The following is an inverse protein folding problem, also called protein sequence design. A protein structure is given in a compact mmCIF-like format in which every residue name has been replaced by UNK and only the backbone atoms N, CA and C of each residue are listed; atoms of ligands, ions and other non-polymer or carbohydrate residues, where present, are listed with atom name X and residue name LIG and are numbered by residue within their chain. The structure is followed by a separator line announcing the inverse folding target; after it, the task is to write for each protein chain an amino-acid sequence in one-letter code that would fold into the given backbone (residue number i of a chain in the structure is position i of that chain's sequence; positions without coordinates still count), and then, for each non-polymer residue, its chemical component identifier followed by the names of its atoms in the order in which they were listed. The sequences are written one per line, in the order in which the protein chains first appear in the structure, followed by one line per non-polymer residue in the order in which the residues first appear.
data_IF_058791079223
#
_entry.id   IF_058791079223
#
_cell.length_a   1.000
_cell.length_b   1.000
_cell.length_c   1.000
_cell.angle_alpha   90.00
_cell.angle_beta   90.00
_cell.angle_gamma   90.00
#
_symmetry.space_group_name_H-M   'P 1'
#
loop_
_entity.id
_entity.type
_entity.pdbx_description
1 polymer ?
#
# COMPACT_ATOMS: atom_id res chain seq x y z
N UNK A 1 -7.85 -13.70 -78.76
CA UNK A 1 -6.47 -14.56 -79.29
C UNK A 1 -6.17 -15.05 -78.44
N UNK A 2 -4.93 -16.13 -79.00
CA UNK A 2 -4.10 -17.23 -78.16
C UNK A 2 -3.05 -17.30 -77.82
N UNK A 3 -2.50 -17.37 -76.64
CA UNK A 3 -1.29 -17.61 -76.23
C UNK A 3 -0.75 -18.81 -75.11
N UNK A 4 -0.82 -20.17 -75.56
CA UNK A 4 0.35 -20.62 -75.46
C UNK A 4 1.14 -20.48 -74.37
N UNK A 5 1.19 -21.28 -73.06
CA UNK A 5 1.75 -22.86 -73.17
C UNK A 5 2.91 -22.88 -73.46
N UNK A 6 3.96 -23.49 -72.19
CA UNK A 6 4.56 -24.63 -71.96
C UNK A 6 5.18 -24.63 -70.30
N UNK A 7 5.27 -25.77 -69.98
CA UNK A 7 5.38 -26.60 -69.09
C UNK A 7 7.37 -26.40 -69.30
N UNK A 8 8.17 -27.31 -68.10
CA UNK A 8 8.89 -28.05 -68.17
C UNK A 8 9.90 -27.63 -66.93
N UNK A 9 9.75 -28.45 -65.54
CA UNK A 9 9.95 -29.95 -65.31
C UNK A 9 11.33 -29.85 -64.19
N UNK A 10 11.48 -29.50 -63.20
CA UNK A 10 12.44 -30.43 -62.50
C UNK A 10 13.85 -30.79 -62.36
N UNK A 11 14.68 -30.44 -61.05
CA UNK A 11 15.50 -31.14 -61.23
C UNK A 11 16.91 -30.76 -61.62
N UNK A 12 18.13 -30.07 -60.79
CA UNK A 12 18.72 -31.06 -60.08
C UNK A 12 19.16 -30.59 -58.55
N UNK A 13 19.11 -30.81 -57.35
CA UNK A 13 19.56 -31.37 -56.37
C UNK A 13 21.67 -31.40 -56.43
N UNK A 14 21.59 -30.39 -55.63
CA UNK A 14 23.05 -30.21 -55.27
C UNK A 14 22.85 -30.38 -53.02
N UNK A 15 23.43 -31.30 -52.69
CA UNK A 15 24.04 -32.20 -51.74
C UNK A 15 24.03 -31.27 -50.62
N UNK A 16 23.80 -31.17 -49.74
CA UNK A 16 23.79 -32.05 -48.50
C UNK A 16 25.33 -31.38 -48.06
N UNK A 17 25.34 -30.78 -46.86
CA UNK A 17 25.92 -31.06 -45.97
C UNK A 17 26.01 -30.02 -45.04
N UNK A 18 25.15 -30.40 -43.41
CA UNK A 18 25.54 -28.94 -42.33
C UNK A 18 25.16 -28.28 -41.89
N UNK A 19 23.94 -28.57 -41.22
CA UNK A 19 23.69 -28.35 -39.97
C UNK A 19 22.01 -28.51 -39.49
N UNK A 20 22.34 -29.42 -38.62
CA UNK A 20 21.28 -30.12 -37.30
C UNK A 20 20.32 -29.09 -36.93
N UNK A 21 19.10 -29.72 -37.30
CA UNK A 21 17.51 -28.61 -36.15
C UNK A 21 18.29 -27.97 -35.26
N UNK A 22 18.59 -26.93 -35.08
CA UNK A 22 18.44 -26.15 -33.55
C UNK A 22 17.30 -26.75 -33.04
N UNK A 23 17.05 -27.86 -31.97
CA UNK A 23 16.40 -27.65 -30.92
C UNK A 23 16.54 -26.36 -30.39
N UNK A 24 15.16 -25.43 -30.62
CA UNK A 24 15.28 -24.05 -30.08
C UNK A 24 14.75 -24.92 -28.73
N UNK A 25 15.92 -25.36 -27.37
CA UNK A 25 15.37 -25.58 -26.04
C UNK A 25 14.74 -24.18 -25.47
N UNK A 26 13.57 -24.54 -25.33
CA UNK A 26 12.75 -23.50 -24.48
C UNK A 26 13.30 -23.53 -23.32
N UNK A 27 14.38 -22.39 -22.79
CA UNK A 27 14.50 -21.98 -22.42
C UNK A 27 13.21 -21.53 -21.00
N UNK A 28 12.99 -22.75 -20.67
CA UNK A 28 11.62 -22.25 -19.39
C UNK A 28 13.08 -21.58 -18.45
N UNK A 29 12.95 -20.16 -19.02
CA UNK A 29 13.16 -19.67 -17.74
C UNK A 29 11.99 -19.49 -16.69
N UNK A 30 12.49 -20.09 -16.14
CA UNK A 30 11.93 -20.71 -14.27
C UNK A 30 11.40 -18.97 -14.08
N UNK A 31 10.17 -18.96 -14.27
CA UNK A 31 9.88 -17.44 -13.16
C UNK A 31 10.02 -17.88 -11.53
N UNK A 32 11.22 -18.01 -11.26
CA UNK A 32 11.61 -18.28 -9.92
C UNK A 32 10.57 -17.07 -9.06
N UNK A 33 9.28 -17.84 -8.63
CA UNK A 33 8.52 -17.21 -7.83
C UNK A 33 9.05 -16.88 -6.32
N UNK A 34 10.37 -16.33 -6.50
CA UNK A 34 11.09 -15.69 -5.18
C UNK A 34 11.10 -14.68 -4.84
N UNK A 35 10.17 -14.10 -3.85
CA UNK A 35 10.22 -13.20 -3.31
C UNK A 35 8.85 -11.70 -3.31
N UNK A 36 8.26 -12.10 -3.95
CA UNK A 36 6.57 -11.08 -3.74
C UNK A 36 6.69 -11.11 -2.22
N UNK A 37 6.73 -12.24 -1.63
CA UNK A 37 6.09 -12.33 -0.21
C UNK A 37 7.13 -11.60 0.74
N UNK A 38 8.58 -11.51 0.39
CA UNK A 38 9.65 -11.08 1.31
C UNK A 38 9.56 -9.49 1.76
N UNK A 39 8.94 -8.70 0.69
CA UNK A 39 9.37 -7.27 1.03
C UNK A 39 7.19 -6.58 1.63
N UNK A 40 7.11 -7.39 1.63
CA UNK A 40 5.63 -7.45 2.41
C UNK A 40 5.60 -6.97 4.21
N UNK A 41 4.66 -5.68 4.58
CA UNK A 41 4.92 -5.09 5.86
C UNK A 41 4.55 -6.33 6.67
N UNK A 42 4.96 -6.63 7.79
CA UNK A 42 4.41 -7.53 8.86
C UNK A 42 3.64 -7.36 9.72
N UNK A 43 2.53 -8.17 9.31
CA UNK A 43 1.11 -7.60 9.87
C UNK A 43 0.84 -8.48 10.64
N UNK A 44 1.43 -8.77 11.58
CA UNK A 44 1.00 -9.22 12.69
C UNK A 44 1.73 -8.58 13.93
N UNK A 45 2.32 -7.30 13.56
CA UNK A 45 2.87 -5.97 14.53
C UNK A 45 1.48 -5.41 14.46
N UNK A 46 1.47 -4.49 15.12
CA UNK A 46 1.17 -2.83 15.28
C UNK A 46 2.50 -2.21 15.19
N UNK A 47 2.05 -0.67 14.42
CA UNK A 47 3.08 0.42 14.25
C UNK A 47 2.83 1.79 14.68
N UNK A 48 3.41 2.70 15.50
CA UNK A 48 3.37 3.95 15.31
C UNK A 48 2.90 4.60 13.81
N UNK A 49 2.48 5.13 12.61
CA UNK A 49 2.77 5.47 11.66
C UNK A 49 3.55 7.20 11.87
N UNK A 50 4.18 7.40 11.75
CA UNK A 50 4.88 8.57 11.65
C UNK A 50 5.02 9.67 10.60
N UNK A 51 4.98 10.73 10.43
CA UNK A 51 5.83 11.82 9.68
C UNK A 51 7.34 11.54 9.59
N UNK A 52 7.84 11.49 8.29
CA UNK A 52 9.15 10.87 8.55
C UNK A 52 9.81 12.40 9.04
N UNK A 53 9.50 13.64 8.54
CA UNK A 53 9.72 14.44 9.26
C UNK A 53 9.54 15.23 10.78
N UNK A 54 8.68 14.67 11.33
CA UNK A 54 8.48 14.71 12.70
C UNK A 54 7.91 13.33 13.11
N UNK A 55 9.24 12.49 13.39
CA UNK A 55 8.94 11.10 13.44
C UNK A 55 8.83 10.59 15.06
N UNK A 56 8.83 12.10 16.00
CA UNK A 56 8.13 11.82 17.50
C UNK A 56 6.66 12.24 17.86
N UNK A 57 5.78 12.09 16.52
CA UNK A 57 4.32 12.47 16.22
C UNK A 57 4.05 11.36 15.41
N UNK A 58 2.94 10.38 16.04
CA UNK A 58 2.15 10.04 15.12
C UNK A 58 0.94 10.11 14.69
N UNK A 59 0.22 9.37 13.68
CA UNK A 59 -1.22 9.30 13.97
C UNK A 59 -1.66 9.07 14.99
N UNK A 60 -3.04 9.34 15.34
CA UNK A 60 -4.25 9.51 16.04
C UNK A 60 -5.20 10.08 15.78
N UNK A 61 -6.32 10.04 17.06
CA UNK A 61 -7.51 10.37 16.89
C UNK A 61 -7.67 11.54 17.47
N UNK A 62 -8.67 12.51 17.17
CA UNK A 62 -9.49 13.50 17.84
C UNK A 62 -10.66 13.51 17.21
N UNK A 63 -10.95 13.52 18.76
CA UNK A 63 -12.60 13.13 19.23
C UNK A 63 -13.52 14.53 18.38
N UNK A 64 -14.50 14.30 17.51
CA UNK A 64 -15.30 15.39 16.67
C UNK A 64 -16.58 14.99 17.53
N UNK A 65 -17.05 16.21 18.21
CA UNK A 65 -18.51 16.10 18.82
C UNK A 65 -19.47 15.20 18.06
N UNK A 66 -20.63 14.29 18.12
CA UNK A 66 -21.15 13.80 17.69
C UNK A 66 -20.74 13.09 16.18
N UNK A 67 -20.01 13.39 15.95
CA UNK A 67 -19.17 12.12 15.29
C UNK A 67 -17.95 11.07 15.23
N UNK A 68 -17.99 10.38 14.46
CA UNK A 68 -16.89 9.62 14.42
C UNK A 68 -15.55 10.39 14.51
N UNK A 69 -14.78 9.64 15.44
CA UNK A 69 -13.44 10.11 15.81
C UNK A 69 -12.25 10.36 14.30
N UNK A 70 -11.69 11.56 14.25
CA UNK A 70 -10.77 12.30 13.18
C UNK A 70 -9.40 11.55 12.86
N UNK A 71 -8.89 11.03 11.87
CA UNK A 71 -7.32 10.79 11.95
C UNK A 71 -6.58 12.59 12.07
N UNK A 72 -5.62 11.91 12.94
CA UNK A 72 -5.17 13.53 13.39
C UNK A 72 -3.15 12.97 13.41
N UNK A 73 -2.42 13.79 13.27
CA UNK A 73 -0.91 13.75 13.18
C UNK A 73 -1.10 14.35 15.15
N UNK A 74 -0.20 13.46 16.35
CA UNK A 74 -0.67 13.73 17.37
C UNK A 74 0.36 15.39 17.80
N UNK A 75 -0.58 15.89 18.37
CA UNK A 75 0.12 17.52 19.06
C UNK A 75 1.29 16.98 20.20
N UNK A 76 1.07 16.34 20.64
CA UNK A 76 2.34 16.22 22.00
C UNK A 76 3.36 15.18 20.87
N UNK A 77 5.21 14.94 21.69
CA UNK A 77 5.70 14.38 20.90
C UNK A 77 6.19 13.24 21.83
N UNK A 78 6.75 12.25 21.84
CA UNK A 78 7.68 11.91 22.80
C UNK A 78 9.33 11.33 21.92
N UNK A 79 9.41 10.00 22.06
CA UNK A 79 10.62 9.43 21.82
C UNK A 79 10.70 8.96 19.92
N UNK A 80 11.38 8.09 19.36
CA UNK A 80 11.08 8.04 17.98
C UNK A 80 11.01 6.44 17.93
N UNK A 81 11.17 5.85 19.10
CA UNK A 81 11.15 4.54 18.85
C UNK A 81 9.75 4.74 19.52
N UNK A 82 9.71 5.18 20.60
CA UNK A 82 8.14 5.40 21.00
C UNK A 82 6.95 6.66 20.67
N UNK A 83 6.56 6.85 19.91
CA UNK A 83 5.91 8.08 18.90
C UNK A 83 4.95 8.10 20.05
N UNK A 84 4.46 9.58 20.16
CA UNK A 84 3.33 9.65 20.16
C UNK A 84 2.21 8.92 19.34
N UNK A 85 0.89 9.09 19.50
CA UNK A 85 0.16 8.37 18.95
C UNK A 85 -0.93 7.56 19.34
N UNK A 86 -1.26 6.63 18.38
CA UNK A 86 -2.28 5.11 18.32
C UNK A 86 -1.14 4.14 17.48
N UNK A 87 -0.99 2.99 18.30
CA UNK A 87 -0.63 1.91 17.43
C UNK A 87 -1.99 1.63 16.53
N UNK A 88 -0.95 1.52 15.33
CA UNK A 88 -2.19 0.96 14.17
C UNK A 88 -2.22 -0.65 14.00
N UNK A 89 -3.00 -1.33 13.25
CA UNK A 89 -2.75 -2.18 12.63
C UNK A 89 -2.87 -2.18 11.52
N UNK A 90 -1.96 -3.00 10.93
CA UNK A 90 -2.36 -2.67 8.75
C UNK A 90 -2.65 -4.68 9.04
N UNK A 91 -3.89 -4.37 7.97
CA UNK A 91 -4.61 -6.12 7.17
C UNK A 91 -4.13 -5.84 5.79
N UNK A 92 -3.35 -6.57 5.60
CA UNK A 92 -3.59 -6.95 3.99
C UNK A 92 -4.78 -7.28 3.31
N UNK A 93 -5.20 -7.04 2.49
CA UNK A 93 -6.08 -7.94 1.55
C UNK A 93 -6.06 -8.80 0.09
N UNK A 94 -5.61 -9.55 0.44
CA UNK A 94 -5.01 -10.55 -1.12
C UNK A 94 -5.92 -10.09 -2.04
N UNK A 95 -7.71 -9.71 -1.93
CA UNK A 95 -8.21 -9.56 -3.65
C UNK A 95 -8.13 -8.36 -3.91
N UNK A 96 -7.71 -7.31 -3.18
CA UNK A 96 -7.68 -5.87 -3.57
C UNK A 96 -6.05 -5.53 -3.35
N UNK A 97 -5.09 -6.49 -2.90
CA UNK A 97 -3.72 -6.20 -3.10
C UNK A 97 -3.31 -5.60 -2.17
N UNK A 98 -4.26 -4.34 -1.14
CA UNK A 98 -4.24 -3.74 -0.90
C UNK A 98 -3.80 -3.96 1.07
N UNK A 99 -3.66 -2.58 1.99
CA UNK A 99 -3.84 -2.59 3.08
C UNK A 99 -5.23 -2.12 3.84
N UNK A 100 -5.98 -2.44 4.75
CA UNK A 100 -7.10 -1.79 5.23
C UNK A 100 -5.71 -1.43 6.78
N UNK A 101 -6.24 -0.11 7.29
CA UNK A 101 -5.65 0.58 8.47
C UNK A 101 -6.60 1.03 9.62
N UNK A 102 -6.68 0.14 10.61
CA UNK A 102 -7.17 0.56 11.95
C UNK A 102 -6.81 0.64 13.17
N UNK A 103 -7.41 0.82 14.46
CA UNK A 103 -7.03 1.14 15.67
C UNK A 103 -7.90 0.10 16.45
N UNK A 104 -7.09 -0.71 17.14
CA UNK A 104 -7.92 -2.25 18.00
C UNK A 104 -9.37 -1.23 18.71
N UNK A 105 -10.52 -1.80 18.75
CA UNK A 105 -11.29 -1.41 19.90
C UNK A 105 -11.97 -2.01 20.62
N UNK A 106 -12.20 -2.13 21.74
CA UNK A 106 -12.94 -3.11 22.40
C UNK A 106 -14.66 -2.84 22.61
N UNK A 107 -15.63 -3.18 22.00
CA UNK A 107 -16.99 -3.10 21.85
C UNK A 107 -17.64 -3.67 23.25
N UNK A 108 -17.77 -3.23 23.97
CA UNK A 108 -18.60 -3.62 25.25
C UNK A 108 -20.16 -3.72 24.60
N UNK A 109 -20.92 -5.21 25.26
CA UNK A 109 -21.01 -5.86 26.50
C UNK A 109 -19.76 -7.37 26.31
N UNK A 110 -19.47 -7.20 25.09
CA UNK A 110 -19.13 -8.53 24.22
C UNK A 110 -17.36 -8.36 23.92
N UNK A 111 -16.50 -8.83 25.04
CA UNK A 111 -14.99 -7.79 25.01
C UNK A 111 -14.33 -8.54 23.28
N UNK A 112 -14.72 -8.89 22.42
CA UNK A 112 -14.26 -9.38 21.16
C UNK A 112 -13.31 -7.98 20.91
N UNK A 113 -12.29 -8.13 20.38
CA UNK A 113 -11.31 -7.20 19.95
C UNK A 113 -12.09 -6.67 18.58
N UNK A 114 -11.98 -5.51 18.14
CA UNK A 114 -13.04 -4.90 16.98
C UNK A 114 -11.67 -4.40 16.69
N UNK A 115 -11.94 -3.47 15.03
CA UNK A 115 -10.96 -2.47 14.88
C UNK A 115 -12.17 -1.95 14.14
N UNK A 116 -11.49 -0.26 14.74
CA UNK A 116 -12.33 1.29 13.82
C UNK A 116 -11.06 1.61 12.61
N UNK A 117 -11.88 1.34 11.31
CA UNK A 117 -11.08 1.34 10.57
C UNK A 117 -10.69 2.67 9.89
N UNK A 118 -9.48 2.89 9.39
CA UNK A 118 -9.69 4.67 8.90
C UNK A 118 -10.35 4.91 7.39
N UNK A 119 -11.25 5.43 7.40
CA UNK A 119 -12.44 5.09 6.32
C UNK A 119 -11.47 6.87 5.04
N UNK A 120 -12.00 6.70 3.81
CA UNK A 120 -11.55 7.84 2.96
C UNK A 120 -11.36 8.80 3.42
N UNK A 121 -12.18 9.43 4.01
CA UNK A 121 -12.72 10.55 4.78
C UNK A 121 -12.29 10.81 5.88
N UNK A 122 -11.16 10.12 6.42
CA UNK A 122 -10.04 10.16 7.09
C UNK A 122 -10.72 10.08 8.96
N UNK A 123 -11.99 9.49 8.93
CA UNK A 123 -12.19 8.72 10.22
C UNK A 123 -12.38 7.55 10.70
N UNK A 124 -12.17 7.11 11.71
CA UNK A 124 -12.16 5.86 12.57
C UNK A 124 -13.57 5.31 12.53
N UNK A 125 -14.00 4.49 11.74
CA UNK A 125 -15.41 4.06 11.79
C UNK A 125 -15.50 2.30 11.53
N UNK A 126 -16.16 1.69 11.39
CA UNK A 126 -16.78 -0.16 11.54
C UNK A 126 -15.91 -0.31 9.65
N UNK A 127 -16.43 -1.79 9.69
CA UNK A 127 -15.60 -2.44 8.84
C UNK A 127 -16.11 -1.53 7.28
N UNK A 128 -17.55 -1.56 6.88
CA UNK A 128 -18.25 -0.74 6.13
C UNK A 128 -17.97 0.32 5.40
N UNK A 129 -16.64 0.99 6.25
CA UNK A 129 -16.50 2.71 5.72
C UNK A 129 -14.59 2.49 5.77
N UNK A 130 -14.04 1.16 5.81
CA UNK A 130 -13.11 0.76 5.40
C UNK A 130 -12.39 1.48 4.16
N UNK A 131 -11.01 1.91 3.97
CA UNK A 131 -10.67 2.60 3.23
C UNK A 131 -9.25 1.25 2.99
N UNK A 132 -9.19 1.19 1.26
CA UNK A 132 -8.03 0.25 0.91
C UNK A 132 -6.88 1.42 0.40
N UNK A 133 -5.46 1.01 1.29
CA UNK A 133 -4.49 1.79 1.23
C UNK A 133 -3.40 1.09 0.45
N UNK A 134 -3.00 1.91 -0.64
CA UNK A 134 -1.82 1.17 -1.25
C UNK A 134 -0.78 1.79 -0.96
N UNK A 135 0.39 0.93 0.44
CA UNK A 135 1.82 1.13 0.91
C UNK A 135 2.69 1.10 -0.05
N UNK A 136 3.44 1.82 -0.25
CA UNK A 136 4.80 2.16 -1.35
C UNK A 136 6.16 2.12 -0.75
N UNK A 137 6.92 1.56 -0.88
CA UNK A 137 8.23 2.05 -0.02
C UNK A 137 8.94 2.95 -0.94
N UNK A 138 9.38 3.86 0.05
CA UNK A 138 10.24 5.28 -1.02
C UNK A 138 11.72 5.07 -0.11
N UNK A 139 12.56 5.87 -0.39
CA UNK A 139 13.26 6.33 0.79
C UNK A 139 13.22 7.19 1.54
N UNK A 140 13.68 6.61 2.65
CA UNK A 140 13.08 6.83 4.05
C UNK A 140 11.90 6.53 4.70
N UNK A 141 11.29 5.60 3.99
CA UNK A 141 9.60 5.17 4.64
C UNK A 141 9.13 4.82 3.62
N UNK A 142 7.56 5.49 3.48
CA UNK A 142 6.47 5.04 2.58
C UNK A 142 5.75 5.66 2.79
N UNK A 143 5.40 5.58 0.80
CA UNK A 143 3.85 6.91 0.95
C UNK A 143 2.74 5.85 1.18
N UNK A 144 1.55 6.51 1.47
CA UNK A 144 0.31 6.01 1.97
C UNK A 144 -0.72 6.52 1.29
N UNK A 145 -1.67 6.15 0.09
CA UNK A 145 -2.39 6.26 -0.70
C UNK A 145 -3.59 5.50 -0.71
N UNK A 146 -4.73 6.21 -0.34
CA UNK A 146 -6.01 5.86 -0.83
C UNK A 146 -6.62 6.55 -1.68
N UNK A 147 -7.43 6.18 -2.13
CA UNK A 147 -9.06 6.65 -2.75
C UNK A 147 -9.19 8.31 -2.74
N UNK A 148 -8.59 8.95 -3.11
CA UNK A 148 -8.39 10.85 -3.36
C UNK A 148 -7.37 10.98 -3.21
N UNK A 149 -6.20 10.21 -2.71
CA UNK A 149 -5.04 11.09 -2.71
C UNK A 149 -3.95 10.26 -1.95
N UNK A 150 -2.43 11.15 -1.33
CA UNK A 150 -1.67 10.34 -0.62
C UNK A 150 -2.34 11.33 0.74
N UNK A 151 -1.76 10.07 1.98
CA UNK A 151 -2.23 10.71 3.47
C UNK A 151 -0.93 11.80 3.03
N UNK A 152 -1.70 12.69 4.05
CA UNK A 152 -0.71 14.28 3.89
C UNK A 152 -1.20 14.40 5.01
N UNK A 153 -0.41 15.66 6.00
CA UNK A 153 -0.82 16.40 7.55
C UNK A 153 -0.67 17.57 7.25
N UNK A 154 -1.76 18.20 7.91
CA UNK A 154 -1.18 20.20 7.66
C UNK A 154 -1.85 20.97 9.23
N UNK A 155 -0.76 21.85 9.50
CA UNK A 155 -1.49 22.69 10.48
C UNK A 155 -2.44 23.32 10.55
N UNK A 156 -3.72 23.56 11.30
CA UNK A 156 -4.57 24.31 11.07
C UNK A 156 -5.09 24.76 12.49
N UNK A 157 -5.40 26.14 12.70
CA UNK A 157 -6.41 26.40 13.81
C UNK A 157 -7.73 26.13 14.10
N UNK A 158 -7.84 25.09 14.70
CA UNK A 158 -9.32 24.67 15.13
C UNK A 158 -10.14 25.90 16.12
N UNK A 159 -10.71 26.29 15.90
CA UNK A 159 -11.67 27.37 16.42
C UNK A 159 -12.11 26.39 17.66
N UNK A 160 -12.55 25.15 17.83
CA UNK A 160 -12.76 24.25 18.67
C UNK A 160 -11.26 24.01 19.71
N UNK A 161 -10.37 23.39 19.45
CA UNK A 161 -9.06 22.99 19.54
C UNK A 161 -8.16 23.52 19.83
N UNK A 162 -8.32 24.77 19.18
CA UNK A 162 -6.81 25.36 19.21
C UNK A 162 -6.20 24.86 17.71
N UNK A 163 -4.83 24.86 18.23
CA UNK A 163 -3.77 24.77 17.16
C UNK A 163 -3.74 22.80 17.27
N UNK A 164 -4.12 22.02 15.75
CA UNK A 164 -4.10 20.99 15.51
C UNK A 164 -3.28 20.59 14.22
N UNK A 165 -2.86 19.35 14.02
CA UNK A 165 -2.83 19.21 12.36
C UNK A 165 -3.03 18.08 12.04
N UNK A 166 -3.88 18.50 11.29
CA UNK A 166 -5.15 17.21 10.53
C UNK A 166 -4.17 17.00 9.47
N UNK A 167 -4.82 15.37 9.78
CA UNK A 167 -4.67 14.32 8.29
C UNK A 167 -5.47 14.57 7.24
N UNK A 168 -4.90 15.08 6.00
CA UNK A 168 -5.97 14.67 4.73
C UNK A 168 -5.36 14.07 3.58
N UNK A 169 -5.89 13.92 2.31
CA UNK A 169 -5.60 13.49 1.06
C UNK A 169 -5.18 14.51 0.11
N UNK A 170 -4.22 14.51 -0.38
CA UNK A 170 -3.02 15.91 -0.96
C UNK A 170 -2.64 14.78 -2.14
N UNK A 171 -2.27 15.89 -2.98
CA UNK A 171 -1.50 15.52 -4.34
C UNK A 171 -0.29 15.27 -4.10
N UNK A 172 0.25 15.48 -2.83
CA UNK A 172 2.02 15.47 -2.65
C UNK A 172 2.22 14.23 -1.35
N UNK A 173 3.34 13.84 -2.16
CA UNK A 173 3.75 12.68 -1.70
C UNK A 173 4.48 12.58 -0.18
N UNK A 174 3.32 12.29 1.17
CA UNK A 174 4.39 12.47 2.38
C UNK A 174 5.04 11.21 2.46
N UNK A 175 6.63 10.72 2.95
CA UNK A 175 6.84 10.24 3.79
C UNK A 175 6.23 9.65 5.36
N UNK A 176 6.12 8.41 5.25
CA UNK A 176 5.56 7.90 6.74
C UNK A 176 6.74 7.15 6.78
N UNK A 177 7.31 6.83 8.51
CA UNK A 177 7.68 5.85 8.91
C UNK A 177 6.29 4.81 9.99
N UNK A 178 6.91 3.62 9.54
CA UNK A 178 6.12 2.62 10.63
C UNK A 178 7.61 1.95 11.62
N UNK A 179 6.79 2.48 12.83
CA UNK A 179 7.82 1.89 13.65
C UNK A 179 6.75 0.81 14.55
N UNK A 180 7.41 -0.18 14.30
CA UNK A 180 7.11 -1.25 15.03
C UNK A 180 6.39 -1.36 16.28
N UNK A 181 5.66 -1.77 17.27
CA UNK A 181 5.29 -1.69 18.83
C UNK A 181 5.87 -2.77 19.28
N UNK A 182 6.79 -2.61 20.30
CA UNK A 182 7.78 -3.46 21.22
C UNK A 182 6.33 -4.48 21.79
#
# INVERSE_FOLDING_TARGET
MKIKGILISFLVLVTFLGFLPIEKASASVSSDSVNEVGDRIDTSKNYYITPADSPTRGLSSQNSFNFLPSLVVSSRSNTVEKPSGIPMKLHFSEENQKYRIGMPYTMPPKMELSYLWVSSYLFFGPDKNAAYWTITPVEGGYTLQAEGGYLDYKEIESPMYGPTTRAYLGKEKVVWKLVPVS
#
